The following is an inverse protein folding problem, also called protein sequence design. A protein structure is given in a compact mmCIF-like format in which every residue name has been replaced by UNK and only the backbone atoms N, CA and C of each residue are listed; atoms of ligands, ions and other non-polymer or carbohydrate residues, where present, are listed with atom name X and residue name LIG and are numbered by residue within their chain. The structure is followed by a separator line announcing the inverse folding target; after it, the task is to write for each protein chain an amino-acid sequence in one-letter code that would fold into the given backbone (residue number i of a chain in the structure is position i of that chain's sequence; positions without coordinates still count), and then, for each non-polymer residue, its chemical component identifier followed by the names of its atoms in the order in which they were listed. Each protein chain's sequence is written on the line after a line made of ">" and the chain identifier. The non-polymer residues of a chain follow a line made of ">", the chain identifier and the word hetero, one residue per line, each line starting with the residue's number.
data_IF_138804556479
#
_entry.id   IF_138804556479
#
_cell.length_a   1.000
_cell.length_b   1.000
_cell.length_c   1.000
_cell.angle_alpha   90.00
_cell.angle_beta   90.00
_cell.angle_gamma   90.00
#
_symmetry.space_group_name_H-M   'P 1'
#
loop_
_entity.id
_entity.type
_entity.pdbx_description
1 polymer ?
#
# COMPACT_ATOMS: atom_id res chain seq x y z
N UNK A 1 40.88 47.13 8.29
CA UNK A 1 40.61 46.46 6.80
C UNK A 1 40.54 44.53 7.43
N UNK A 2 41.63 44.05 7.68
CA UNK A 2 41.66 42.52 7.75
C UNK A 2 40.75 42.33 8.38
N UNK A 3 41.09 42.65 9.83
CA UNK A 3 40.36 41.77 10.85
C UNK A 3 39.12 41.81 10.36
N UNK A 4 37.94 43.07 9.78
CA UNK A 4 36.70 42.91 9.45
C UNK A 4 37.08 41.71 8.48
N UNK A 5 37.38 41.80 7.69
CA UNK A 5 37.71 40.53 6.37
C UNK A 5 37.40 39.23 7.00
N UNK A 6 38.29 39.12 7.54
CA UNK A 6 38.37 37.99 8.58
C UNK A 6 37.37 37.61 9.60
N UNK A 7 36.54 38.32 10.15
CA UNK A 7 35.30 38.09 10.72
C UNK A 7 34.42 38.11 9.76
N UNK A 8 33.95 38.11 8.78
CA UNK A 8 32.93 38.58 7.94
C UNK A 8 33.25 36.93 7.57
N UNK A 9 34.41 36.88 6.89
CA UNK A 9 34.89 35.38 6.43
C UNK A 9 34.31 34.06 7.07
N UNK A 10 35.08 34.52 8.87
CA UNK A 10 34.32 33.67 9.61
C UNK A 10 33.12 33.05 10.17
N UNK A 11 31.96 34.25 9.85
CA UNK A 11 30.59 34.31 10.12
C UNK A 11 29.54 33.89 8.54
N UNK A 12 30.53 33.52 7.53
CA UNK A 12 29.97 33.35 6.17
C UNK A 12 30.47 31.39 6.40
N UNK A 13 31.51 31.42 6.92
CA UNK A 13 31.93 29.84 7.18
C UNK A 13 30.83 29.07 7.86
N UNK A 14 30.94 29.87 9.13
CA UNK A 14 29.66 29.67 10.14
C UNK A 14 28.56 29.19 9.69
N UNK A 15 27.88 30.16 9.21
CA UNK A 15 26.76 30.41 8.30
C UNK A 15 26.30 29.42 7.62
N UNK A 16 27.27 29.12 6.58
CA UNK A 16 27.37 28.55 5.36
C UNK A 16 27.77 27.08 6.39
N UNK A 17 28.26 26.36 7.59
CA UNK A 17 28.25 25.02 8.05
C UNK A 17 27.10 24.98 8.76
N UNK A 18 26.44 26.14 9.41
CA UNK A 18 24.84 25.78 9.85
C UNK A 18 23.99 25.61 8.88
N UNK A 19 24.02 26.19 7.65
CA UNK A 19 22.69 25.65 6.68
C UNK A 19 23.15 24.35 5.88
N UNK A 20 24.76 23.96 6.04
CA UNK A 20 24.74 22.49 5.81
C UNK A 20 24.53 21.22 6.65
N UNK A 21 25.38 21.62 7.75
CA UNK A 21 24.18 20.75 8.75
C UNK A 21 22.65 20.29 8.95
N UNK A 22 21.96 21.82 8.38
CA UNK A 22 20.65 22.11 9.03
C UNK A 22 20.03 20.93 7.78
N UNK A 23 20.46 21.52 6.13
CA UNK A 23 19.98 21.72 5.00
C UNK A 23 20.17 20.08 4.06
N UNK A 24 22.22 20.16 4.39
CA UNK A 24 22.26 18.52 3.64
C UNK A 24 21.69 17.29 4.44
N UNK A 25 21.26 16.98 5.45
CA UNK A 25 21.10 15.81 6.07
C UNK A 25 20.12 15.23 4.91
N UNK A 26 19.70 13.69 4.51
CA UNK A 26 19.16 13.11 4.57
C UNK A 26 19.06 11.66 4.56
N UNK A 27 18.50 11.26 5.70
CA UNK A 27 18.51 10.66 6.31
C UNK A 27 16.90 9.76 6.70
N UNK A 28 16.66 8.73 6.05
CA UNK A 28 15.08 8.02 7.10
C UNK A 28 15.21 7.50 7.82
N UNK A 29 13.94 7.61 8.42
CA UNK A 29 13.62 6.69 9.44
C UNK A 29 13.83 4.91 9.23
N UNK A 30 14.53 4.50 10.07
CA UNK A 30 13.98 2.94 9.52
C UNK A 30 13.88 2.14 10.25
N UNK A 31 13.61 0.95 10.65
CA UNK A 31 13.00 0.25 11.53
C UNK A 31 14.03 -1.43 11.43
N UNK A 32 14.45 -1.73 12.27
CA UNK A 32 14.91 -3.33 12.28
C UNK A 32 14.24 -4.20 12.10
N UNK A 33 12.85 -4.53 12.47
CA UNK A 33 11.74 -5.38 12.67
C UNK A 33 11.75 -4.87 10.62
N UNK A 34 11.49 -6.61 9.79
CA UNK A 34 10.75 -6.15 8.75
C UNK A 34 9.24 -5.70 8.67
N UNK A 35 8.24 -6.09 9.42
CA UNK A 35 7.25 -5.76 9.10
C UNK A 35 6.98 -4.41 9.97
N UNK A 36 7.68 -3.60 10.41
CA UNK A 36 7.50 -2.54 10.99
C UNK A 36 8.46 -1.41 9.71
N UNK A 37 9.31 -1.58 9.05
CA UNK A 37 10.31 -1.06 8.33
C UNK A 37 9.15 -1.71 6.94
N UNK A 38 8.12 -2.97 6.55
CA UNK A 38 7.44 -2.47 5.78
C UNK A 38 6.01 -1.45 6.13
N UNK A 39 5.68 -0.94 7.04
CA UNK A 39 4.29 -0.43 7.32
C UNK A 39 5.32 0.82 7.32
N UNK A 40 6.62 1.02 7.72
CA UNK A 40 6.68 2.71 8.36
C UNK A 40 8.08 3.28 7.30
N UNK A 41 8.58 2.39 6.87
CA UNK A 41 10.43 2.43 6.18
C UNK A 41 10.22 3.39 4.73
N UNK A 42 10.86 4.07 4.82
CA UNK A 42 11.21 4.97 3.34
C UNK A 42 11.11 4.32 2.52
N UNK A 43 10.97 4.40 1.18
CA UNK A 43 11.22 3.93 0.11
C UNK A 43 12.22 5.09 -0.86
N UNK A 44 12.10 6.21 -0.76
CA UNK A 44 12.44 7.29 -1.16
C UNK A 44 12.05 8.08 -1.91
N UNK A 45 10.70 8.00 -1.96
CA UNK A 45 9.32 9.19 -2.22
C UNK A 45 9.40 10.86 -1.55
N UNK A 46 10.12 10.45 -0.43
CA UNK A 46 9.65 11.60 0.18
C UNK A 46 10.54 12.53 -0.19
N UNK A 47 11.35 12.09 -0.99
CA UNK A 47 12.42 13.43 -1.05
C UNK A 47 11.96 14.12 -2.23
N UNK A 48 10.96 13.65 -3.24
CA UNK A 48 10.42 14.52 -4.17
C UNK A 48 8.89 15.02 -4.18
N UNK A 49 7.61 13.64 -3.30
CA UNK A 49 6.60 13.65 -3.31
C UNK A 49 6.30 14.37 -1.79
N UNK A 50 7.13 13.76 -0.67
CA UNK A 50 7.33 14.33 0.74
C UNK A 50 6.20 15.59 1.37
N UNK A 51 5.34 15.65 1.60
CA UNK A 51 4.80 16.46 2.42
C UNK A 51 5.61 17.03 4.02
N UNK A 52 5.84 18.81 3.79
CA UNK A 52 6.62 18.47 5.08
C UNK A 52 5.45 17.65 6.29
N UNK A 53 6.55 17.25 7.66
CA UNK A 53 5.40 16.31 8.38
C UNK A 53 4.52 17.46 9.47
N UNK A 54 4.78 18.77 9.36
CA UNK A 54 3.21 19.51 10.37
C UNK A 54 2.60 19.73 9.36
N UNK A 55 2.97 19.95 7.97
CA UNK A 55 1.75 20.19 7.08
C UNK A 55 0.88 19.53 6.64
N UNK A 56 1.63 17.97 7.06
CA UNK A 56 0.53 16.78 6.22
C UNK A 56 -0.61 16.80 7.55
N UNK A 57 0.00 17.10 9.06
CA UNK A 57 -0.73 16.92 10.56
C UNK A 57 -1.62 17.53 10.54
N UNK A 58 -1.51 18.70 9.92
CA UNK A 58 -2.69 19.97 10.39
C UNK A 58 -3.71 19.89 9.25
N UNK A 59 -3.24 19.48 7.80
CA UNK A 59 -4.10 19.65 6.64
C UNK A 59 -5.21 19.24 6.85
N UNK A 60 -5.47 18.21 7.52
CA UNK A 60 -7.24 17.86 7.93
C UNK A 60 -7.99 18.51 8.75
N UNK A 61 -7.36 19.37 9.17
CA UNK A 61 -7.81 20.34 10.62
C UNK A 61 -8.09 22.00 9.35
N UNK A 62 -7.60 22.26 8.60
CA UNK A 62 -7.44 23.29 7.74
C UNK A 62 -8.61 22.86 6.59
N UNK A 63 -9.04 22.08 5.98
CA UNK A 63 -9.80 21.55 5.44
C UNK A 63 -11.20 20.29 5.66
N UNK A 64 -11.40 20.53 6.90
CA UNK A 64 -12.56 19.52 7.48
C UNK A 64 -13.79 18.80 7.17
N UNK A 65 -14.13 20.09 6.16
CA UNK A 65 -15.13 19.72 5.53
C UNK A 65 -15.09 19.35 4.24
N UNK A 66 -13.80 19.36 3.59
CA UNK A 66 -13.39 18.44 2.15
C UNK A 66 -13.26 16.93 2.82
N UNK A 67 -13.16 16.46 4.03
CA UNK A 67 -13.01 15.02 4.51
C UNK A 67 -14.65 14.63 4.75
N UNK A 68 -14.75 13.05 4.00
CA UNK A 68 -16.22 12.58 4.36
C UNK A 68 -16.40 12.25 5.94
N UNK A 69 -15.28 12.61 6.68
CA UNK A 69 -14.95 12.88 8.02
C UNK A 69 -14.01 13.27 8.52
N UNK A 70 -14.01 12.51 10.19
CA UNK A 70 -12.19 12.58 10.88
C UNK A 70 -11.69 12.37 10.24
N UNK A 71 -10.47 13.41 9.67
CA UNK A 71 -9.42 13.06 9.23
C UNK A 71 -8.73 12.22 8.70
N UNK A 72 -7.36 12.04 8.24
CA UNK A 72 -7.12 10.36 7.47
C UNK A 72 -7.81 9.50 7.52
N UNK A 73 -8.18 9.17 8.63
CA UNK A 73 -9.26 8.01 9.12
C UNK A 73 -10.25 7.75 8.45
N UNK A 74 -11.14 8.52 7.71
CA UNK A 74 -11.91 8.99 7.24
C UNK A 74 -11.74 8.46 5.90
N UNK A 75 -10.32 8.45 4.88
CA UNK A 75 -10.24 8.14 3.67
C UNK A 75 -9.88 6.80 3.63
N UNK A 76 -9.97 5.84 4.81
CA UNK A 76 -9.28 4.45 5.14
C UNK A 76 -7.81 4.22 5.41
N UNK A 77 -7.06 5.62 5.96
CA UNK A 77 -5.97 5.18 6.53
C UNK A 77 -5.96 4.70 7.56
N UNK A 78 -5.02 3.54 7.89
CA UNK A 78 -5.20 2.78 9.43
C UNK A 78 -3.68 3.33 10.09
N UNK A 79 -4.46 3.70 11.63
CA UNK A 79 -3.59 4.18 12.32
C UNK A 79 -3.32 2.68 13.66
N UNK A 80 -2.18 3.04 14.14
CA UNK A 80 -1.64 2.06 14.83
C UNK A 80 -1.54 2.95 16.47
N UNK A 81 -1.67 2.44 17.70
CA UNK A 81 -1.94 2.70 18.70
C UNK A 81 -0.28 3.57 19.13
N UNK A 82 -0.48 4.71 19.09
CA UNK A 82 0.76 5.47 19.57
C UNK A 82 1.49 6.02 18.41
N UNK A 83 0.76 6.26 17.44
CA UNK A 83 1.27 6.39 15.96
C UNK A 83 1.14 7.69 15.74
N UNK A 84 1.46 8.53 15.14
CA UNK A 84 0.84 9.88 14.39
C UNK A 84 1.35 9.83 13.04
N UNK A 85 1.78 8.79 12.46
CA UNK A 85 1.28 8.67 10.80
C UNK A 85 0.97 7.09 10.53
N UNK A 86 0.08 7.13 9.62
CA UNK A 86 -0.73 5.92 9.37
C UNK A 86 0.07 4.54 8.72
N UNK A 87 0.03 3.33 8.93
CA UNK A 87 0.48 2.37 7.99
C UNK A 87 0.52 2.37 6.44
N UNK A 88 1.55 2.46 6.16
CA UNK A 88 1.79 2.99 4.87
C UNK A 88 2.24 4.50 4.90
N UNK A 89 2.80 4.60 5.67
CA UNK A 89 3.62 6.20 5.72
C UNK A 89 5.26 6.37 6.25
N UNK A 90 6.31 6.89 5.61
CA UNK A 90 7.40 6.75 5.86
C UNK A 90 7.81 8.49 6.38
N UNK A 91 9.03 8.85 7.16
CA UNK A 91 9.81 9.73 7.29
C UNK A 91 11.03 9.96 7.18
N UNK A 92 11.61 11.26 6.59
CA UNK A 92 12.66 11.26 6.19
C UNK A 92 13.03 12.70 6.61
N UNK A 93 14.21 13.02 7.17
CA UNK A 93 14.97 14.70 7.10
C UNK A 93 15.15 14.63 5.90
N UNK A 94 14.58 15.50 4.85
CA UNK A 94 15.16 15.72 3.66
C UNK A 94 15.16 17.79 3.14
N UNK A 95 15.75 18.30 2.97
CA UNK A 95 15.79 19.76 2.78
C UNK A 95 15.48 20.51 4.72
N UNK A 96 16.36 20.21 5.02
CA UNK A 96 15.92 20.48 6.86
C UNK A 96 14.78 19.98 7.00
N UNK A 97 13.84 19.69 7.02
CA UNK A 97 12.72 19.60 7.55
C UNK A 97 12.16 17.88 7.32
N UNK A 98 11.63 17.24 8.36
CA UNK A 98 10.66 16.06 8.34
C UNK A 98 9.45 15.82 7.49
N UNK A 99 9.94 15.52 6.05
CA UNK A 99 9.04 14.83 5.08
C UNK A 99 8.38 13.50 5.23
N UNK A 100 7.24 13.58 4.78
CA UNK A 100 6.26 12.58 4.66
C UNK A 100 5.83 11.81 3.57
N UNK A 101 5.74 10.88 3.09
CA UNK A 101 5.22 10.07 2.24
C UNK A 101 4.77 8.64 2.06
N UNK A 102 3.55 8.04 1.26
CA UNK A 102 2.98 7.25 1.02
C UNK A 102 4.44 5.99 1.01
N UNK A 103 4.51 4.61 1.48
CA UNK A 103 4.96 3.76 1.04
C UNK A 103 3.89 2.58 0.39
N UNK A 104 4.78 1.09 0.73
CA UNK A 104 4.19 0.57 0.04
C UNK A 104 2.89 -0.57 0.74
N UNK A 105 2.71 -0.19 2.20
CA UNK A 105 1.93 -0.86 3.33
C UNK A 105 0.88 0.30 3.00
N UNK A 106 0.50 1.33 2.28
CA UNK A 106 -0.54 1.61 2.25
C UNK A 106 -1.47 1.39 1.51
N UNK A 107 -1.03 0.57 0.13
CA UNK A 107 -1.69 -0.17 -0.55
C UNK A 107 -2.26 -1.86 -0.01
N UNK A 108 -1.10 -2.20 0.82
CA UNK A 108 -0.71 -3.29 0.78
C UNK A 108 -0.69 -3.90 2.36
N UNK A 109 -1.65 -3.39 3.16
CA UNK A 109 -2.32 -3.61 4.37
C UNK A 109 -3.50 -3.39 4.78
N UNK A 110 -4.26 -4.15 5.24
CA UNK A 110 -5.54 -3.85 6.04
C UNK A 110 -5.76 -4.41 7.23
N UNK A 111 -6.94 -3.87 7.91
CA UNK A 111 -7.91 -4.73 8.74
C UNK A 111 -8.91 -5.51 8.57
N UNK A 112 -8.90 -6.78 9.86
CA UNK A 112 -9.99 -7.78 9.52
C UNK A 112 -10.44 -8.03 11.04
N UNK A 113 -11.64 -8.07 11.18
CA UNK A 113 -12.37 -8.77 12.50
C UNK A 113 -12.89 -10.43 12.81
N UNK A 114 -12.29 -10.67 13.38
CA UNK A 114 -12.79 -11.78 13.15
C UNK A 114 -14.26 -12.33 13.86
N UNK A 115 -15.23 -11.39 14.33
CA UNK A 115 -16.30 -11.06 14.19
C UNK A 115 -17.00 -9.80 14.43
N UNK A 116 -17.73 -9.21 14.40
CA UNK A 116 -18.02 -7.95 14.16
C UNK A 116 -17.91 -7.31 15.14
N UNK A 117 -17.77 -7.84 16.62
CA UNK A 117 -17.32 -6.71 17.61
C UNK A 117 -16.25 -7.13 17.87
N UNK A 118 -15.38 -8.06 17.32
CA UNK A 118 -13.58 -7.99 17.88
C UNK A 118 -13.03 -6.80 17.76
N UNK A 119 -11.98 -6.61 18.12
CA UNK A 119 -11.27 -5.18 17.47
C UNK A 119 -10.79 -5.48 16.13
N UNK A 120 -10.20 -4.68 15.38
CA UNK A 120 -9.39 -4.88 14.11
C UNK A 120 -7.90 -5.48 14.61
N UNK A 121 -7.86 -6.31 14.07
CA UNK A 121 -6.07 -7.08 13.62
C UNK A 121 -6.26 -6.29 12.09
N UNK A 122 -4.70 -5.93 13.03
CA UNK A 122 -4.00 -5.51 10.94
C UNK A 122 -3.10 -6.45 10.88
N UNK A 123 -3.21 -6.31 9.39
CA UNK A 123 -2.54 -7.85 8.39
C UNK A 123 -2.17 -6.89 7.21
N UNK A 124 -0.58 -7.01 7.59
CA UNK A 124 0.54 -6.55 6.28
C UNK A 124 0.48 -7.78 5.26
N UNK A 125 0.76 -6.99 4.32
CA UNK A 125 0.58 -7.86 2.58
C UNK A 125 -1.10 -8.31 2.51
N UNK A 126 -2.22 -7.90 3.23
CA UNK A 126 -2.96 -7.51 2.47
C UNK A 126 -3.67 -6.45 1.58
N UNK A 127 -4.93 -6.91 1.13
CA UNK A 127 -5.06 -5.75 0.17
C UNK A 127 -5.93 -4.71 1.04
N UNK A 128 -5.26 -3.08 0.83
CA UNK A 128 -5.72 -2.21 2.07
C UNK A 128 -7.10 -1.43 1.10
N UNK A 129 -8.41 -2.80 1.41
CA UNK A 129 -9.62 -2.93 0.90
C UNK A 129 -10.82 -1.84 1.69
N UNK A 130 -10.20 -0.74 2.60
CA UNK A 130 -10.88 0.43 3.21
C UNK A 130 -10.43 1.44 2.67
N UNK A 131 -9.15 1.84 2.27
CA UNK A 131 -8.30 2.66 1.60
C UNK A 131 -8.88 3.27 0.30
N UNK A 132 -9.33 4.50 0.44
CA UNK A 132 -10.02 5.64 -0.84
C UNK A 132 -9.07 6.54 -1.16
N UNK A 133 -8.13 6.04 -2.22
CA UNK A 133 -6.95 6.37 -2.57
C UNK A 133 -7.50 7.77 -3.62
N UNK A 134 -7.97 7.55 -4.19
CA UNK A 134 -8.75 8.84 -5.27
C UNK A 134 -9.58 9.98 -4.21
N UNK A 135 -9.70 9.66 -3.36
CA UNK A 135 -10.73 10.22 -2.83
C UNK A 135 -9.60 11.41 -1.74
N UNK A 136 -8.30 10.82 -1.28
CA UNK A 136 -7.51 11.28 -0.32
C UNK A 136 -6.42 12.11 -1.53
N UNK A 137 -6.39 11.47 -3.24
CA UNK A 137 -5.77 13.00 -3.94
C UNK A 137 -6.77 13.36 -4.66
N UNK A 138 -8.15 13.79 -4.25
CA UNK A 138 -9.31 14.32 -4.94
C UNK A 138 -9.11 15.76 -3.52
N UNK A 139 -8.84 15.18 -2.27
CA UNK A 139 -8.91 16.16 -0.83
C UNK A 139 -7.85 16.99 -1.10
N UNK A 140 -6.00 16.15 -0.98
CA UNK A 140 -5.37 17.06 -1.18
C UNK A 140 -5.64 18.42 -2.44
N UNK A 141 -5.62 17.91 -3.25
CA UNK A 141 -6.04 18.91 -4.64
C UNK A 141 -6.94 19.99 -4.23
N UNK A 142 -8.44 19.46 -3.55
CA UNK A 142 -9.24 20.46 -3.32
C UNK A 142 -9.19 21.77 -2.12
N UNK A 143 -8.09 20.90 -1.07
CA UNK A 143 -7.73 21.57 0.08
C UNK A 143 -6.60 22.78 -0.48
N UNK A 144 -6.00 22.08 -1.07
CA UNK A 144 -4.60 23.07 -1.24
C UNK A 144 -5.20 24.52 -2.25
N UNK A 145 -6.17 24.04 -3.34
CA UNK A 145 -6.68 24.93 -3.68
C UNK A 145 -8.14 26.11 -3.02
N UNK A 146 -7.97 25.37 -1.77
CA UNK A 146 -8.86 26.22 -1.23
C UNK A 146 -8.59 27.60 -0.94
N UNK A 147 -9.29 28.57 -0.35
CA UNK A 147 -8.54 30.07 -0.33
C UNK A 147 -7.67 30.06 1.38
N UNK A 148 -8.50 28.84 2.29
CA UNK A 148 -7.94 28.23 3.38
C UNK A 148 -6.48 28.37 3.42
N UNK A 149 -6.00 27.41 2.46
CA UNK A 149 -4.58 26.85 2.46
C UNK A 149 -3.70 28.26 1.93
N UNK A 150 -3.29 28.96 3.08
CA UNK A 150 -2.25 30.20 2.73
C UNK A 150 -1.49 29.97 4.13
N UNK A 151 0.15 30.43 3.58
CA UNK A 151 0.90 30.92 5.04
C UNK A 151 0.09 31.02 6.61
N UNK A 152 -0.71 32.07 6.32
CA UNK A 152 -1.48 33.26 7.28
C UNK A 152 -2.33 32.22 8.03
N UNK A 153 -3.02 31.13 7.61
CA UNK A 153 -3.62 30.13 8.27
C UNK A 153 -3.28 29.11 9.02
N UNK A 154 -2.16 28.45 7.94
CA UNK A 154 -1.72 27.12 7.74
C UNK A 154 -0.59 26.89 9.13
N UNK A 155 0.47 28.14 8.71
CA UNK A 155 1.55 27.68 9.38
C UNK A 155 0.99 28.39 11.37
N UNK A 156 0.41 29.25 11.90
CA UNK A 156 -0.21 29.46 13.12
C UNK A 156 -0.86 27.72 13.40
N UNK A 157 -1.37 27.27 12.77
CA UNK A 157 -2.10 25.88 13.53
C UNK A 157 -0.76 25.00 13.56
N UNK A 158 0.17 25.03 12.20
CA UNK A 158 1.51 23.73 12.87
C UNK A 158 2.52 24.60 14.10
N UNK A 159 2.22 25.74 14.16
CA UNK A 159 2.86 26.08 15.16
C UNK A 159 2.30 25.78 16.33
N UNK A 160 0.85 25.90 16.80
CA UNK A 160 -0.19 25.27 18.11
C UNK A 160 0.47 24.09 17.82
N UNK A 161 0.18 23.32 16.91
CA UNK A 161 -0.16 21.68 17.09
C UNK A 161 1.58 21.20 16.99
N UNK A 162 2.57 21.64 16.96
CA UNK A 162 3.90 21.34 17.04
C UNK A 162 4.83 21.62 18.70
N UNK A 163 3.69 22.63 19.39
CA UNK A 163 4.17 23.09 20.65
C UNK A 163 5.00 24.60 20.10
N UNK A 164 4.79 25.25 19.29
CA UNK A 164 5.88 26.13 19.08
C UNK A 164 6.53 25.78 17.34
N UNK A 165 7.73 26.65 17.24
CA UNK A 165 8.39 26.76 16.05
C UNK A 165 9.54 28.02 16.18
N UNK A 166 10.65 27.31 15.57
CA UNK A 166 11.80 28.00 15.42
C UNK A 166 11.53 29.38 14.59
N UNK A 167 12.52 30.52 14.58
CA UNK A 167 11.72 31.41 13.72
C UNK A 167 12.10 31.64 12.38
N UNK A 168 12.68 30.83 12.43
CA UNK A 168 13.41 30.33 10.84
C UNK A 168 11.91 29.22 9.64
N UNK A 169 11.98 28.67 10.73
CA UNK A 169 10.75 27.34 10.88
C UNK A 169 9.16 28.60 10.41
N UNK A 170 9.01 29.21 11.35
CA UNK A 170 7.83 29.58 11.37
C UNK A 170 7.71 31.28 10.22
N UNK A 171 8.59 31.56 9.75
CA UNK A 171 8.91 33.09 8.94
C UNK A 171 9.16 32.40 7.42
N UNK A 172 9.85 31.38 7.58
CA UNK A 172 10.75 31.17 5.74
C UNK A 172 10.19 29.97 5.70
N UNK A 173 10.49 28.48 6.76
CA UNK A 173 10.21 27.07 5.71
C UNK A 173 9.17 27.01 5.53
N UNK A 174 7.93 26.89 6.59
CA UNK A 174 6.62 26.44 6.12
C UNK A 174 6.22 27.85 5.61
N UNK A 175 6.02 28.87 5.30
CA UNK A 175 5.64 29.73 4.61
C UNK A 175 6.03 29.15 3.10
N UNK A 176 6.88 29.17 2.55
CA UNK A 176 7.69 28.79 1.85
C UNK A 176 6.91 27.42 1.31
N UNK A 177 6.83 26.39 2.11
CA UNK A 177 6.86 24.64 2.05
C UNK A 177 5.24 25.55 1.65
N UNK A 178 4.29 25.97 1.99
CA UNK A 178 2.98 26.41 1.94
C UNK A 178 2.99 26.63 0.21
N UNK A 179 3.90 27.20 -0.48
CA UNK A 179 3.39 28.27 -1.04
C UNK A 179 4.13 26.72 -2.57
N UNK A 180 5.38 26.01 -1.86
CA UNK A 180 6.15 25.15 -2.80
C UNK A 180 4.46 24.29 -3.15
N UNK A 181 4.11 23.34 -1.96
CA UNK A 181 2.85 22.56 -2.12
C UNK A 181 1.95 22.84 -2.84
N UNK A 182 1.65 24.51 -3.07
CA UNK A 182 0.11 24.56 -4.15
C UNK A 182 0.66 24.60 -5.06
N UNK A 183 2.25 25.09 -5.26
CA UNK A 183 2.80 24.65 -6.94
C UNK A 183 2.63 23.45 -7.54
N UNK A 184 3.24 22.78 -6.48
CA UNK A 184 3.82 21.10 -7.19
C UNK A 184 2.20 20.71 -7.04
N UNK A 185 1.32 20.68 -6.33
CA UNK A 185 0.23 20.22 -6.54
C UNK A 185 -0.30 20.24 -7.95
N UNK A 186 -0.76 22.17 -8.15
CA UNK A 186 -1.32 22.58 -9.20
C UNK A 186 -0.52 21.92 -10.83
N UNK A 187 1.03 21.97 -10.62
CA UNK A 187 1.62 21.04 -11.97
C UNK A 187 1.28 19.42 -11.76
N UNK A 188 1.18 18.74 -10.93
CA UNK A 188 0.26 17.41 -10.74
C UNK A 188 -0.93 17.69 -11.07
N UNK A 189 -2.05 18.38 -10.94
CA UNK A 189 -2.86 18.64 -11.62
C UNK A 189 -3.56 18.34 -12.93
N UNK A 190 -2.33 18.91 -13.91
CA UNK A 190 -2.32 18.82 -15.20
C UNK A 190 -2.23 17.76 -15.79
N UNK A 191 -0.93 16.47 -15.20
CA UNK A 191 -0.27 15.18 -15.51
C UNK A 191 -1.28 14.46 -14.76
N UNK A 192 -2.29 14.53 -13.35
CA UNK A 192 -2.80 14.06 -12.93
C UNK A 192 -4.43 13.84 -13.30
N UNK A 193 -4.85 14.94 -14.39
CA UNK A 193 -6.67 14.78 -14.62
C UNK A 193 -7.27 13.95 -15.02
N UNK A 194 -6.74 12.77 -15.24
CA UNK A 194 -7.29 11.83 -15.50
C UNK A 194 -7.98 10.96 -14.22
N UNK A 195 -7.86 11.62 -13.09
CA UNK A 195 -8.37 11.58 -11.74
C UNK A 195 -9.99 11.74 -11.70
N UNK A 196 -10.19 13.30 -12.73
CA UNK A 196 -11.35 13.41 -12.83
C UNK A 196 -11.81 13.23 -14.41
N UNK A 197 -11.46 12.47 -15.04
CA UNK A 197 -12.20 11.83 -16.38
C UNK A 197 -12.38 10.23 -15.66
N UNK A 198 -12.09 9.92 -14.83
CA UNK A 198 -12.79 8.60 -14.57
C UNK A 198 -13.94 9.11 -13.73
N UNK A 199 -14.50 7.78 -13.42
CA UNK A 199 -15.92 7.61 -12.43
C UNK A 199 -15.72 7.16 -10.97
N UNK A 200 -16.00 7.57 -10.39
CA UNK A 200 -15.13 7.61 -8.52
C UNK A 200 -14.69 5.65 -8.56
N UNK A 201 -13.49 5.39 -8.48
CA UNK A 201 -13.99 3.65 -8.26
C UNK A 201 -13.63 3.18 -6.83
N UNK A 202 -13.84 4.18 -5.81
CA UNK A 202 -14.27 3.95 -4.14
C UNK A 202 -12.90 3.18 -3.20
N UNK A 203 -13.16 2.89 -2.47
CA UNK A 203 -12.04 2.20 -1.59
C UNK A 203 -11.59 0.90 -1.97
N UNK A 204 -10.76 0.09 -2.03
CA UNK A 204 -10.06 -0.73 -2.07
C UNK A 204 -9.09 -0.89 -3.84
N UNK A 205 -9.53 0.44 -4.56
CA UNK A 205 -8.58 0.07 -5.68
C UNK A 205 -7.46 0.91 -5.58
N UNK A 206 -7.26 1.05 -7.45
CA UNK A 206 -6.24 2.24 -7.52
C UNK A 206 -5.99 1.84 -9.07
N UNK A 207 -6.08 2.84 -10.11
CA UNK A 207 -5.40 2.83 -11.21
C UNK A 207 -4.09 2.77 -10.82
N UNK A 208 -3.58 1.70 -11.84
CA UNK A 208 -2.23 1.19 -11.95
C UNK A 208 -1.40 1.84 -12.56
N UNK A 209 -1.79 2.73 -13.71
CA UNK A 209 -0.64 2.95 -15.11
C UNK A 209 -1.13 4.26 -15.34
N UNK A 210 -2.31 4.82 -14.91
CA UNK A 210 -2.55 6.51 -15.40
C UNK A 210 -1.18 7.22 -14.22
N UNK A 211 -1.13 7.05 -13.03
CA UNK A 211 0.04 7.44 -12.50
C UNK A 211 1.34 7.33 -13.17
N UNK A 212 1.81 6.51 -13.67
CA UNK A 212 3.23 5.82 -14.74
C UNK A 212 2.82 6.47 -15.73
N UNK A 213 2.30 6.66 -16.75
CA UNK A 213 1.88 7.53 -17.88
C UNK A 213 1.76 8.91 -17.59
N UNK A 214 1.54 9.12 -16.44
CA UNK A 214 1.26 10.87 -16.13
C UNK A 214 3.03 11.41 -15.89
N UNK A 215 3.63 10.26 -14.87
CA UNK A 215 5.37 10.73 -14.87
C UNK A 215 6.11 10.56 -16.07
N UNK A 216 6.08 9.65 -16.93
CA UNK A 216 6.20 9.51 -18.04
C UNK A 216 5.93 10.30 -19.49
N UNK A 217 4.97 11.45 -19.60
CA UNK A 217 4.54 12.55 -20.05
C UNK A 217 3.56 11.71 -20.73
N UNK A 218 3.09 11.07 -20.56
CA UNK A 218 2.42 10.78 -21.96
C UNK A 218 1.12 11.58 -21.96
N UNK A 219 0.90 12.18 -23.85
CA UNK A 219 -0.59 13.11 -23.66
C UNK A 219 -1.97 12.04 -23.88
N UNK A 220 -2.13 12.27 -22.46
CA UNK A 220 -4.01 11.65 -22.34
C UNK A 220 -5.22 11.82 -23.36
N UNK A 221 -4.45 12.86 -24.23
CA UNK A 221 -5.43 13.45 -24.92
C UNK A 221 -5.87 12.36 -26.35
N UNK A 222 -4.25 11.93 -26.26
CA UNK A 222 -4.44 10.90 -27.57
C UNK A 222 -4.43 9.45 -27.40
N UNK A 223 -4.41 9.20 -26.17
CA UNK A 223 -4.97 7.68 -25.57
C UNK A 223 -6.66 7.35 -25.94
N UNK A 224 -6.79 6.08 -26.60
CA UNK A 224 -8.53 5.73 -26.71
C UNK A 224 -8.64 5.75 -25.03
N UNK A 225 -9.81 6.01 -25.09
CA UNK A 225 -10.86 5.99 -24.24
C UNK A 225 -10.79 4.68 -22.82
N UNK A 226 -10.63 3.65 -23.39
CA UNK A 226 -10.35 2.03 -22.89
C UNK A 226 -9.11 2.00 -22.07
N UNK A 227 -8.31 2.85 -22.49
CA UNK A 227 -6.99 3.31 -22.21
C UNK A 227 -6.88 3.94 -21.01
N UNK A 228 -7.74 4.99 -20.58
CA UNK A 228 -8.05 5.86 -19.59
C UNK A 228 -8.36 4.60 -18.41
N UNK A 229 -8.95 3.82 -18.03
CA UNK A 229 -9.47 3.42 -17.10
C UNK A 229 -8.91 2.37 -16.79
N UNK A 230 -7.93 2.01 -15.97
CA UNK A 230 -6.81 1.51 -14.86
C UNK A 230 -7.36 0.46 -13.62
N UNK A 231 -8.22 1.12 -13.79
CA UNK A 231 -8.46 0.75 -12.27
C UNK A 231 -8.69 -0.59 -11.93
N UNK A 232 -7.91 -1.37 -10.57
CA UNK A 232 -8.00 -2.70 -10.13
C UNK A 232 -7.81 -2.70 -8.60
N UNK A 233 -8.38 -3.77 -8.04
CA UNK A 233 -8.04 -4.06 -6.91
C UNK A 233 -6.82 -4.23 -6.39
N UNK A 234 -6.79 -3.44 -5.02
CA UNK A 234 -5.28 -4.07 -5.13
C UNK A 234 -4.96 -5.63 -4.32
N UNK A 235 -3.35 -5.67 -4.81
CA UNK A 235 -3.47 -7.57 -4.71
C UNK A 235 -2.73 -7.61 -3.30
N UNK A 236 -2.64 -8.86 -3.05
CA UNK A 236 -2.18 -9.36 -1.64
C UNK A 236 -0.67 -9.61 -2.29
N UNK A 237 0.37 -9.65 -1.21
CA UNK A 237 1.80 -9.42 -1.82
C UNK A 237 2.33 -10.54 -0.53
N UNK A 238 1.36 -11.64 -0.39
CA UNK A 238 2.06 -12.60 0.40
C UNK A 238 2.77 -13.65 -0.74
N UNK A 239 3.63 -14.62 -0.57
CA UNK A 239 4.49 -15.55 -0.82
C UNK A 239 5.35 -15.20 -2.38
N UNK A 240 5.64 -13.79 -2.31
CA UNK A 240 6.38 -13.58 -3.12
C UNK A 240 7.31 -14.33 -4.02
N UNK A 241 8.14 -15.15 -2.97
CA UNK A 241 9.26 -16.09 -3.73
C UNK A 241 8.73 -17.19 -4.35
N UNK A 242 7.34 -17.91 -4.23
CA UNK A 242 7.01 -18.60 -4.61
C UNK A 242 6.38 -18.08 -6.22
N UNK A 243 6.08 -16.59 -6.54
CA UNK A 243 5.66 -16.40 -7.46
C UNK A 243 6.70 -16.13 -8.84
N UNK A 244 8.20 -16.19 -8.51
CA UNK A 244 9.08 -15.98 -9.56
C UNK A 244 8.57 -16.61 -10.53
N UNK A 245 8.57 -15.94 -12.00
CA UNK A 245 8.70 -16.83 -13.28
C UNK A 245 7.11 -16.65 -13.80
N UNK A 246 5.92 -16.54 -12.46
CA UNK A 246 5.15 -15.89 -13.13
C UNK A 246 4.82 -14.93 -13.59
N UNK A 247 3.57 -14.74 -14.23
CA UNK A 247 3.22 -13.67 -14.99
C UNK A 247 2.40 -12.66 -13.50
N UNK A 248 3.01 -11.65 -13.31
CA UNK A 248 2.50 -10.13 -12.46
C UNK A 248 1.82 -9.32 -12.86
N UNK A 249 1.49 -8.92 -11.94
CA UNK A 249 0.69 -7.42 -12.07
C UNK A 249 -0.74 -8.16 -12.68
N UNK A 250 -1.65 -7.32 -12.73
CA UNK A 250 -3.45 -7.48 -13.40
C UNK A 250 -3.38 -8.28 -14.47
N UNK A 251 -2.52 -7.76 -15.26
CA UNK A 251 -2.51 -7.84 -16.63
C UNK A 251 -1.37 -8.75 -17.15
N UNK A 252 -0.85 -9.21 -16.06
CA UNK A 252 0.08 -10.42 -16.30
C UNK A 252 1.60 -9.86 -17.36
N UNK A 253 1.84 -8.70 -17.32
CA UNK A 253 3.09 -7.96 -17.90
C UNK A 253 4.24 -8.33 -17.94
N UNK A 254 4.59 -8.81 -16.67
CA UNK A 254 5.80 -8.99 -15.85
C UNK A 254 6.14 -10.31 -15.63
N UNK A 255 7.33 -11.07 -15.41
CA UNK A 255 7.82 -11.99 -14.95
C UNK A 255 8.88 -12.15 -13.56
N UNK A 256 8.86 -10.49 -13.28
CA UNK A 256 10.60 -11.10 -12.52
C UNK A 256 9.78 -10.17 -10.93
N UNK A 257 9.51 -10.92 -10.05
CA UNK A 257 9.23 -9.97 -8.64
C UNK A 257 9.91 -8.71 -8.38
N UNK A 258 11.82 -8.75 -8.49
CA UNK A 258 12.18 -8.14 -8.21
C UNK A 258 11.84 -6.59 -8.90
N UNK A 259 12.04 -6.71 -10.44
CA UNK A 259 11.70 -5.52 -11.20
C UNK A 259 10.07 -5.08 -11.08
N UNK A 260 9.25 -5.87 -10.49
CA UNK A 260 8.09 -5.63 -10.73
C UNK A 260 7.55 -4.74 -9.36
N UNK A 261 8.45 -5.17 -8.05
CA UNK A 261 8.80 -4.15 -6.93
C UNK A 261 9.27 -2.75 -7.02
N UNK A 262 10.15 -2.68 -7.74
CA UNK A 262 10.48 -1.81 -8.48
C UNK A 262 9.67 -1.13 -9.29
N UNK A 263 8.97 -1.16 -10.02
CA UNK A 263 7.97 -0.53 -11.26
C UNK A 263 6.90 -0.32 -10.01
N UNK A 264 5.97 -1.11 -9.14
CA UNK A 264 5.27 -0.72 -8.48
C UNK A 264 5.39 0.55 -7.22
N UNK A 265 6.70 0.41 -7.32
CA UNK A 265 7.61 1.89 -6.08
C UNK A 265 7.33 3.10 -6.83
N UNK A 266 7.08 3.46 -8.36
CA UNK A 266 6.54 4.41 -8.73
C UNK A 266 5.09 5.28 -8.15
N UNK A 267 4.16 4.30 -7.92
CA UNK A 267 3.14 4.84 -6.86
C UNK A 267 3.54 5.64 -5.99
N UNK A 268 4.26 5.32 -5.44
CA UNK A 268 4.60 5.51 -4.24
C UNK A 268 6.12 6.79 -4.18
N UNK A 269 6.07 7.34 -5.64
CA UNK A 269 6.87 8.60 -5.47
C UNK A 269 7.96 7.61 -5.52
N UNK A 270 8.48 6.79 -5.18
CA UNK A 270 9.99 6.71 -5.31
C UNK A 270 10.37 5.89 -7.05
N UNK A 271 10.57 7.24 -7.53
CA UNK A 271 11.59 7.65 -9.09
C UNK A 271 13.08 6.44 -9.07
N UNK A 272 13.13 6.29 -10.38
CA UNK A 272 14.79 5.54 -10.60
C UNK A 272 15.45 5.73 -10.19
N UNK A 273 15.48 7.51 -9.95
CA UNK A 273 16.86 8.20 -9.30
C UNK A 273 16.78 8.68 -7.77
N UNK A 274 15.63 8.53 -6.98
CA UNK A 274 14.89 8.51 -5.71
C UNK A 274 14.96 7.19 -4.66
N UNK A 275 15.13 6.25 -5.26
CA UNK A 275 14.52 5.16 -4.81
C UNK A 275 15.46 4.41 -4.29
N UNK A 276 14.97 4.01 -2.74
CA UNK A 276 16.10 2.93 -1.86
C UNK A 276 16.07 2.35 -2.25
N UNK A 277 17.10 1.42 -3.03
CA UNK A 277 17.26 0.00 -3.46
C UNK A 277 17.20 -0.96 -2.14
N UNK A 278 18.25 -0.38 -0.99
CA UNK A 278 18.51 -1.58 0.06
C UNK A 278 17.37 -1.28 0.43
N UNK A 279 16.51 -0.34 1.03
CA UNK A 279 14.90 -1.09 1.80
C UNK A 279 14.07 -1.73 0.97
N UNK A 280 13.72 -1.08 -0.53
CA UNK A 280 13.07 -2.44 -1.11
C UNK A 280 13.61 -3.50 -1.24
N UNK A 281 14.65 -4.26 -1.19
CA UNK A 281 15.79 -5.22 -0.89
C UNK A 281 14.86 -5.95 0.49
N UNK A 282 14.66 -5.04 1.48
CA UNK A 282 14.59 -5.34 2.75
C UNK A 282 13.14 -6.05 2.89
N UNK A 283 12.22 -5.12 2.12
CA UNK A 283 10.91 -5.15 2.04
C UNK A 283 10.40 -6.82 0.97
N UNK A 284 11.07 -6.72 -0.03
CA UNK A 284 11.17 -8.00 -1.10
C UNK A 284 11.71 -9.37 -0.23
N UNK A 285 12.94 -9.11 0.41
CA UNK A 285 13.13 -10.29 1.46
C UNK A 285 12.11 -11.13 2.18
N UNK A 286 11.25 -10.13 2.99
CA UNK A 286 10.44 -9.92 3.74
C UNK A 286 9.26 -11.20 2.88
N UNK A 287 8.62 -10.24 1.98
CA UNK A 287 7.12 -10.36 1.57
C UNK A 287 7.67 -11.97 0.31
N UNK A 288 8.67 -12.13 0.20
CA UNK A 288 9.22 -13.66 -0.64
C UNK A 288 8.94 -14.67 0.59
N UNK A 289 8.27 -14.92 1.88
CA UNK A 289 8.65 -15.55 2.70
C UNK A 289 7.13 -15.32 3.33
N UNK A 290 6.09 -13.82 3.14
CA UNK A 290 5.69 -13.26 4.06
C UNK A 290 4.27 -14.21 3.65
N UNK A 291 3.23 -14.53 4.76
CA UNK A 291 2.16 -15.82 4.46
C UNK A 291 0.48 -15.00 5.31
N UNK A 292 -0.53 -15.24 4.43
CA UNK A 292 -1.61 -14.80 5.52
C UNK A 292 -1.66 -15.11 6.96
N UNK A 293 -2.59 -14.67 7.47
CA UNK A 293 -3.23 -15.39 8.49
C UNK A 293 -3.55 -15.94 8.59
N UNK A 294 -3.40 -17.67 9.29
CA UNK A 294 -3.79 -18.91 9.02
C UNK A 294 -5.13 -18.86 9.51
N UNK A 295 -6.67 -19.73 8.42
CA UNK A 295 -7.92 -19.26 8.61
C UNK A 295 -8.51 -20.22 10.05
N UNK A 296 -7.49 -21.35 9.99
CA UNK A 296 -7.68 -22.49 10.96
C UNK A 296 -7.42 -21.74 12.63
N UNK A 297 -6.56 -20.80 12.54
CA UNK A 297 -6.29 -19.67 14.09
C UNK A 297 -7.27 -18.88 14.62
N UNK A 298 -8.33 -18.60 13.70
CA UNK A 298 -9.33 -17.69 14.10
C UNK A 298 -10.66 -18.30 13.60
N UNK A 299 -10.51 -19.38 13.28
CA UNK A 299 -12.22 -20.18 13.06
C UNK A 299 -11.96 -21.53 12.90
N UNK A 300 -12.76 -22.40 13.49
CA UNK A 300 -12.90 -23.36 13.69
C UNK A 300 -13.96 -24.12 12.38
N UNK A 301 -13.24 -25.30 11.89
CA UNK A 301 -14.11 -26.16 10.22
C UNK A 301 -15.18 -26.67 11.42
N UNK A 302 -16.34 -26.16 11.24
CA UNK A 302 -17.33 -26.50 11.43
C UNK A 302 -18.00 -27.67 11.12
N UNK A 303 -18.44 -28.72 11.53
CA UNK A 303 -18.70 -30.35 11.58
C UNK A 303 -19.57 -30.56 10.46
N UNK A 304 -20.85 -30.10 10.57
CA UNK A 304 -21.84 -29.62 9.83
C UNK A 304 -21.67 -29.26 8.51
N UNK A 305 -20.98 -28.10 8.14
CA UNK A 305 -20.96 -27.98 7.18
C UNK A 305 -19.40 -28.51 6.43
N UNK A 306 -18.77 -29.23 7.10
CA UNK A 306 -17.90 -29.96 6.65
C UNK A 306 -18.55 -31.47 6.36
N UNK A 307 -19.46 -32.01 7.14
CA UNK A 307 -20.33 -33.19 6.69
C UNK A 307 -21.09 -32.85 5.35
N UNK A 308 -22.02 -31.89 5.14
CA UNK A 308 -22.19 -31.14 3.92
C UNK A 308 -21.68 -31.11 2.50
N UNK A 309 -20.59 -30.45 2.78
CA UNK A 309 -18.79 -30.64 1.78
C UNK A 309 -18.71 -31.67 1.68
N UNK A 310 -18.71 -33.20 2.63
CA UNK A 310 -18.32 -34.02 2.49
C UNK A 310 -19.05 -34.88 1.17
N UNK A 311 -20.24 -34.59 1.28
CA UNK A 311 -21.28 -35.43 0.45
C UNK A 311 -21.38 -34.71 -0.78
N UNK A 312 -21.22 -33.31 -1.41
CA UNK A 312 -20.71 -32.85 -2.40
C UNK A 312 -18.88 -32.93 -3.11
N UNK A 313 -18.31 -33.23 -2.06
CA UNK A 313 -17.09 -33.40 -2.63
C UNK A 313 -16.87 -35.08 -2.91
N UNK A 314 -17.30 -35.91 -2.59
CA UNK A 314 -17.61 -37.32 -2.81
C UNK A 314 -18.23 -37.18 -4.22
N UNK A 315 -19.56 -36.97 -4.30
CA UNK A 315 -20.38 -36.81 -5.61
C UNK A 315 -19.21 -36.05 -6.53
N UNK A 316 -18.91 -35.12 -6.36
CA UNK A 316 -18.31 -33.99 -7.16
C UNK A 316 -16.90 -34.09 -8.16
N UNK A 317 -16.00 -34.55 -6.46
CA UNK A 317 -14.45 -34.25 -6.83
C UNK A 317 -13.74 -35.81 -6.61
N UNK A 318 -14.39 -36.51 -5.81
CA UNK A 318 -13.66 -37.73 -5.62
C UNK A 318 -12.89 -38.50 -6.71
N UNK A 319 -13.99 -38.12 -7.98
CA UNK A 319 -13.56 -39.50 -8.73
C UNK A 319 -12.53 -39.07 -9.57
N UNK A 320 -11.44 -37.25 -9.21
CA UNK A 320 -10.51 -37.14 -9.94
C UNK A 320 -9.34 -37.09 -8.53
N UNK A 321 -9.84 -36.41 -7.36
CA UNK A 321 -8.98 -36.31 -6.60
C UNK A 321 -8.52 -37.50 -5.13
N UNK A 322 -9.71 -38.25 -5.51
CA UNK A 322 -9.69 -39.37 -4.77
C UNK A 322 -10.98 -39.15 -3.46
N UNK A 323 -11.23 -40.18 -2.95
CA UNK A 323 -12.41 -39.99 -1.67
C UNK A 323 -10.87 -39.20 0.09
N UNK A 324 -10.19 -39.83 -0.02
CA UNK A 324 -8.97 -39.48 0.33
C UNK A 324 -8.36 -38.15 0.67
N UNK A 325 -8.49 -37.57 -1.22
CA UNK A 325 -7.97 -36.39 -1.84
C UNK A 325 -6.83 -36.35 -2.03
N UNK A 326 -6.03 -37.41 -1.86
CA UNK A 326 -4.95 -38.12 -2.48
C UNK A 326 -4.18 -38.38 -3.85
N UNK A 327 -5.04 -39.07 -4.50
CA UNK A 327 -5.01 -39.09 -6.40
C UNK A 327 -3.68 -38.43 -6.69
N UNK A 328 -3.66 -36.91 -6.62
CA UNK A 328 -3.00 -35.98 -7.28
C UNK A 328 -2.17 -35.15 -6.32
N UNK A 329 -0.90 -35.47 -6.51
CA UNK A 329 0.17 -35.01 -6.10
C UNK A 329 0.99 -33.72 -6.60
N UNK A 330 0.85 -32.56 -6.31
CA UNK A 330 0.72 -31.53 -7.00
C UNK A 330 2.40 -30.72 -6.59
N UNK A 331 3.37 -31.51 -5.31
CA UNK A 331 4.26 -31.80 -5.06
C UNK A 331 5.34 -32.62 -5.33
N UNK A 332 6.20 -32.53 -4.62
CA UNK A 332 7.39 -33.31 -5.01
C UNK A 332 7.40 -34.94 -4.35
N UNK A 333 8.20 -36.00 -4.49
CA UNK A 333 8.15 -36.93 -3.73
C UNK A 333 8.44 -36.33 -2.41
N UNK A 334 9.70 -35.63 -1.92
CA UNK A 334 9.82 -35.45 -0.55
C UNK A 334 9.06 -34.53 0.09
N UNK A 335 8.12 -33.62 -0.52
CA UNK A 335 6.91 -32.69 0.06
C UNK A 335 5.90 -32.79 -0.96
N UNK A 336 4.93 -33.41 -0.46
CA UNK A 336 3.61 -34.44 -1.21
C UNK A 336 2.80 -32.99 -1.08
N UNK A 337 2.13 -32.23 -2.08
CA UNK A 337 0.86 -31.35 -1.82
C UNK A 337 -0.60 -32.21 -1.94
N UNK A 338 -1.36 -32.30 -1.60
CA UNK A 338 -2.40 -33.39 -1.76
C UNK A 338 -3.33 -31.79 -1.13
N UNK A 339 -5.18 -32.39 -1.93
CA UNK A 339 -5.92 -31.43 -1.41
C UNK A 339 -6.50 -30.98 -0.08
N UNK A 340 -5.94 -31.89 0.60
CA UNK A 340 -6.12 -31.66 2.12
C UNK A 340 -4.95 -30.63 2.68
N UNK A 341 -3.68 -31.34 1.67
CA UNK A 341 -2.64 -30.12 2.46
C UNK A 341 -2.88 -28.42 1.65
N UNK A 342 -3.44 -28.33 0.41
CA UNK A 342 -3.49 -26.94 -0.31
C UNK A 342 -4.76 -26.46 0.36
N UNK A 343 -6.02 -27.08 0.44
CA UNK A 343 -6.65 -26.30 1.43
C UNK A 343 -6.60 -25.88 2.96
N UNK A 344 -5.79 -26.75 3.36
CA UNK A 344 -5.24 -26.58 5.17
C UNK A 344 -4.04 -25.21 4.65
N UNK A 345 -3.50 -25.01 3.93
CA UNK A 345 -2.12 -23.70 3.72
C UNK A 345 -2.62 -22.77 2.72
N UNK A 346 -3.76 -22.91 1.58
CA UNK A 346 -4.43 -21.80 0.97
C UNK A 346 -5.44 -21.70 0.54
N UNK A 347 -6.67 -22.05 1.74
CA UNK A 347 -7.96 -22.07 1.71
C UNK A 347 -8.57 -21.25 0.47
N UNK A 348 -8.09 -19.49 0.47
CA UNK A 348 -8.42 -18.90 -0.50
C UNK A 348 -8.32 -19.62 -2.28
N UNK A 349 -7.28 -19.62 -2.17
CA UNK A 349 -6.93 -20.30 -3.58
C UNK A 349 -7.95 -21.44 -3.72
N UNK A 350 -7.84 -22.44 -3.00
CA UNK A 350 -8.24 -23.33 -3.13
C UNK A 350 -9.91 -23.39 -3.19
N UNK A 351 -10.78 -22.23 -2.51
CA UNK A 351 -12.09 -22.07 -3.24
C UNK A 351 -12.15 -21.25 -4.28
N UNK A 352 -11.10 -20.76 -4.79
CA UNK A 352 -11.51 -19.93 -5.79
C UNK A 352 -11.33 -20.72 -7.08
N UNK A 353 -10.48 -22.30 -7.14
CA UNK A 353 -10.20 -23.37 -7.83
C UNK A 353 -11.65 -24.03 -8.00
N UNK A 354 -12.10 -24.31 -6.32
CA UNK A 354 -13.68 -24.62 -6.74
C UNK A 354 -14.63 -23.90 -7.35
N UNK A 355 -14.72 -22.83 -7.38
CA UNK A 355 -15.75 -22.33 -8.41
C UNK A 355 -15.25 -21.66 -9.43
N UNK A 356 -14.14 -22.01 -9.82
CA UNK A 356 -13.43 -21.40 -11.24
C UNK A 356 -12.49 -22.18 -11.86
N UNK A 357 -12.47 -23.45 -11.52
CA UNK A 357 -12.05 -24.57 -12.13
C UNK A 357 -10.52 -24.04 -12.01
N UNK A 358 -8.87 -24.95 -12.50
CA UNK A 358 -7.44 -24.57 -12.58
C UNK A 358 -7.88 -24.16 -14.34
N UNK A 359 -7.19 -23.52 -14.47
CA UNK A 359 -7.03 -22.70 -16.42
C UNK A 359 -6.53 -23.93 -16.72
N UNK A 360 -6.77 -24.23 -18.18
CA UNK A 360 -6.09 -25.22 -18.66
C UNK A 360 -5.97 -26.71 -17.97
N UNK A 361 -6.91 -27.19 -17.25
CA UNK A 361 -7.53 -28.36 -16.25
C UNK A 361 -8.46 -28.81 -16.77
N UNK A 362 -8.64 -29.96 -16.84
CA UNK A 362 -9.89 -30.66 -17.48
C UNK A 362 -11.02 -30.31 -15.79
N UNK A 363 -11.37 -29.49 -15.06
CA UNK A 363 -11.62 -29.30 -13.77
C UNK A 363 -12.93 -28.96 -13.88
N UNK A 364 -13.95 -29.85 -13.15
CA UNK A 364 -15.01 -28.93 -13.45
C UNK A 364 -15.38 -27.77 -12.03
N UNK A 365 -16.13 -27.00 -12.28
CA UNK A 365 -16.36 -25.85 -11.29
C UNK A 365 -17.83 -25.64 -10.88
N UNK A 366 -17.56 -25.47 -9.53
CA UNK A 366 -18.94 -25.33 -9.11
C UNK A 366 -20.10 -22.87 -9.68
N UNK A 367 -19.16 -22.38 -10.24
CA UNK A 367 -19.87 -21.14 -10.73
C UNK A 367 -21.52 -21.54 -11.02
N UNK A 368 -22.28 -22.31 -11.08
CA UNK A 368 -23.54 -22.43 -11.16
C UNK A 368 -24.37 -22.97 -10.27
N UNK A 369 -23.54 -23.63 -8.71
CA UNK A 369 -23.98 -23.49 -7.48
C UNK A 369 -23.97 -22.34 -6.75
N UNK A 370 -25.07 -22.22 -5.46
CA UNK A 370 -24.72 -21.78 -4.27
C UNK A 370 -23.24 -21.38 -3.94
N UNK A 371 -22.91 -20.15 -3.33
CA UNK A 371 -21.12 -19.55 -2.83
C UNK A 371 -21.27 -20.77 -1.84
N UNK A 372 -22.31 -21.26 -0.81
CA UNK A 372 -22.21 -21.68 0.08
C UNK A 372 -21.89 -23.74 0.18
N UNK A 373 -21.95 -23.81 -1.15
CA UNK A 373 -21.49 -25.46 -1.32
C UNK A 373 -20.58 -25.48 -1.79
N UNK A 374 -19.88 -24.32 -2.24
CA UNK A 374 -18.15 -24.04 -2.88
C UNK A 374 -17.25 -24.13 -0.90
N UNK A 375 -17.97 -23.17 -0.32
CA UNK A 375 -17.49 -23.22 1.25
C UNK A 375 -17.98 -24.35 2.10
N UNK A 376 -18.71 -24.88 1.90
CA UNK A 376 -18.71 -26.42 2.14
C UNK A 376 -17.69 -27.35 1.87
N UNK A 377 -17.63 -27.65 0.30
CA UNK A 377 -16.75 -28.32 -0.22
C UNK A 377 -15.43 -28.07 0.50
N UNK A 378 -15.18 -26.76 0.81
CA UNK A 378 -13.93 -26.21 1.12
C UNK A 378 -13.55 -26.92 3.15
N UNK A 379 -14.63 -26.84 3.41
CA UNK A 379 -14.96 -26.61 4.89
C UNK A 379 -14.39 -28.38 5.37
N UNK A 380 -15.14 -29.52 4.08
CA UNK A 380 -14.56 -30.40 4.47
C UNK A 380 -13.23 -31.00 3.64
N UNK A 381 -12.81 -30.47 2.65
CA UNK A 381 -11.13 -30.34 2.27
C UNK A 381 -10.24 -30.14 3.08
N UNK A 382 -10.38 -29.27 3.92
CA UNK A 382 -9.41 -28.98 5.23
C UNK A 382 -9.70 -29.98 6.34
N UNK A 383 -10.45 -30.90 6.32
CA UNK A 383 -10.53 -32.32 7.07
C UNK A 383 -9.26 -33.36 6.66
N UNK A 384 -9.49 -33.22 5.14
CA UNK A 384 -9.06 -34.57 4.50
C UNK A 384 -7.49 -34.33 5.00
N UNK A 385 -6.48 -35.69 4.82
CA UNK A 385 -5.49 -35.54 5.24
C UNK A 385 -4.25 -34.78 4.53
N UNK A 386 -3.38 -34.65 5.54
CA UNK A 386 -2.02 -33.78 4.92
C UNK A 386 -0.92 -34.17 4.43
N UNK A 387 -0.55 -35.85 4.69
CA UNK A 387 0.11 -36.08 3.84
C UNK A 387 -0.05 -38.03 3.48
#
# INVERSE_FOLDING_TARGET
>A
CRFFLWALLLLLALAALGAAIRFLPDRPVTYADPVEHFKYGSTGGERNMGFPYWLWQVLPEVCPDLLPGKGYASLGFIFEQGRDLPVGMSKRRHMGIDRVFLNCAVCHTATVRTTPYAKPMLVAGMPANQLDLMRFQKFVQACVNDRRFTPAQVVPRIEEKAGGLGLLDQWVVYPLGVHLMRDGVAGLLGRLRFIHQQDDWGPGRVDTFNSAKAIFGVSFERLPQEELIGVSDFPAIWNQGKKQGMQLHWDGNNSRVEERNLSAAFGTGATPKLIDHAAIARIEAWIATATPPAFSKHYPINPSLAARGQALYTQTCAACHGFDGRTLNWGTASEPAYVGTEAGKFPHEVLHKIRNAHPGAAMINLRGFPLKDAIDVLAFARTLPLK
#
